data_IF_641401226195
#
_entry.id   IF_641401226195
#
_cell.length_a   1.000
_cell.length_b   1.000
_cell.length_c   1.000
_cell.angle_alpha   90.00
_cell.angle_beta   90.00
_cell.angle_gamma   90.00
#
_symmetry.space_group_name_H-M   'P 1'
#
loop_
_entity.id
_entity.type
_entity.pdbx_description
1 polymer ?
#
# COMPACT_ATOMS: atom_id res chain seq x y z
N UNK A 1 -12.15 -3.37 26.37
CA UNK A 1 -13.08 -2.54 25.31
C UNK A 1 -13.02 -3.40 23.86
N UNK A 2 -14.03 -3.75 23.16
CA UNK A 2 -14.22 -4.64 21.88
C UNK A 2 -13.98 -3.68 20.90
N UNK A 3 -13.64 -4.12 19.62
CA UNK A 3 -13.09 -3.38 18.59
C UNK A 3 -14.76 -3.22 17.79
N UNK A 4 -14.78 -2.15 17.14
CA UNK A 4 -16.42 -1.78 16.62
C UNK A 4 -16.33 -0.03 16.59
N UNK A 5 -17.49 0.01 15.49
CA UNK A 5 -17.80 1.71 14.68
C UNK A 5 -17.64 2.33 15.88
N UNK A 6 -17.04 3.45 15.11
CA UNK A 6 -16.17 4.99 15.65
C UNK A 6 -15.75 4.09 16.63
N UNK A 7 -14.93 3.53 17.36
CA UNK A 7 -13.71 3.54 18.05
C UNK A 7 -12.20 3.26 17.42
N UNK A 8 -11.25 4.21 18.04
CA UNK A 8 -10.03 4.14 17.92
C UNK A 8 -9.32 2.98 18.77
N UNK A 9 -8.48 2.27 17.81
CA UNK A 9 -8.30 0.75 18.51
C UNK A 9 -6.40 0.96 17.99
N UNK A 10 -5.71 0.35 18.49
CA UNK A 10 -4.34 0.25 18.62
C UNK A 10 -4.13 -0.78 18.34
N UNK A 11 -3.09 -1.26 17.33
CA UNK A 11 -2.47 -2.36 17.13
C UNK A 11 -1.18 -2.61 16.97
N UNK A 12 -0.51 -3.61 17.42
CA UNK A 12 0.63 -4.46 16.88
C UNK A 12 0.34 -5.61 15.98
N UNK A 13 1.13 -5.21 14.99
CA UNK A 13 0.65 -6.55 13.93
C UNK A 13 2.54 -6.88 13.62
N UNK A 14 2.60 -7.84 13.05
CA UNK A 14 3.78 -8.15 11.86
C UNK A 14 2.81 -9.00 10.52
N UNK A 15 3.01 -8.25 9.73
CA UNK A 15 2.74 -9.04 7.96
C UNK A 15 4.03 -9.42 7.45
N UNK A 16 3.48 -10.47 7.22
CA UNK A 16 4.51 -11.44 6.18
C UNK A 16 3.49 -11.98 4.74
N UNK A 17 4.67 -12.50 4.11
CA UNK A 17 4.21 -12.95 2.79
C UNK A 17 3.56 -15.11 2.97
N UNK A 18 3.44 -15.67 2.14
CA UNK A 18 3.35 -16.81 2.20
C UNK A 18 4.32 -17.66 2.66
N UNK A 19 5.68 -17.17 2.48
CA UNK A 19 6.45 -18.02 2.70
C UNK A 19 7.26 -17.78 4.04
N UNK A 20 6.29 -16.70 4.62
CA UNK A 20 6.87 -16.43 5.80
C UNK A 20 7.72 -15.15 6.01
N UNK A 21 8.12 -14.51 5.34
CA UNK A 21 9.20 -13.37 4.66
C UNK A 21 8.32 -12.39 5.37
N UNK A 22 8.99 -11.32 6.56
CA UNK A 22 7.98 -10.45 7.15
C UNK A 22 8.16 -9.30 5.71
N UNK A 23 7.56 -8.59 5.59
CA UNK A 23 6.88 -7.31 4.54
C UNK A 23 7.24 -6.60 5.56
N UNK A 24 6.18 -6.20 6.80
CA UNK A 24 6.19 -4.90 8.01
C UNK A 24 5.90 -5.41 8.93
N UNK A 25 6.04 -4.28 10.14
CA UNK A 25 5.72 -5.02 11.40
C UNK A 25 6.19 -3.56 12.37
N UNK A 26 5.02 -3.29 13.23
CA UNK A 26 4.89 -2.60 14.59
C UNK A 26 5.93 -3.16 15.40
N UNK A 27 6.40 -4.21 15.37
CA UNK A 27 7.04 -4.97 16.86
C UNK A 27 8.71 -4.08 17.25
N UNK A 28 8.56 -3.84 18.39
CA UNK A 28 9.05 -2.31 18.48
C UNK A 28 9.42 -0.77 18.48
N UNK A 29 8.17 -0.96 17.58
CA UNK A 29 7.55 0.55 17.38
C UNK A 29 6.43 0.69 17.90
N UNK A 30 6.58 2.43 17.92
CA UNK A 30 4.81 2.45 18.39
C UNK A 30 3.39 1.49 18.08
N UNK A 31 2.47 1.36 18.44
CA UNK A 31 1.15 0.44 18.06
C UNK A 31 0.70 1.14 16.83
N UNK A 32 -0.03 0.88 15.47
CA UNK A 32 -0.66 1.33 15.24
C UNK A 32 -2.09 1.60 15.37
N UNK A 33 -2.60 2.86 15.06
CA UNK A 33 -3.44 3.87 15.64
C UNK A 33 -4.86 4.19 14.67
N UNK A 34 -5.91 3.22 14.49
CA UNK A 34 -6.72 3.77 13.38
C UNK A 34 -8.10 3.66 13.88
N UNK A 35 -8.67 4.40 13.30
CA UNK A 35 -10.28 4.18 13.38
C UNK A 35 -11.54 3.46 12.73
N UNK A 36 -11.96 2.36 13.61
CA UNK A 36 -12.59 1.18 13.29
C UNK A 36 -14.19 1.93 12.26
N UNK A 37 -14.36 1.28 11.06
CA UNK A 37 -15.45 1.14 10.43
C UNK A 37 -15.63 2.73 9.45
N UNK A 38 -14.03 2.62 9.25
CA UNK A 38 -13.87 4.34 8.27
C UNK A 38 -12.99 4.00 7.13
N UNK A 39 -12.76 2.72 6.58
CA UNK A 39 -11.91 2.11 5.82
C UNK A 39 -9.83 2.42 5.86
N UNK A 40 -10.17 2.63 7.04
CA UNK A 40 -8.57 3.01 7.45
C UNK A 40 -7.76 1.75 7.62
N UNK A 41 -8.20 0.54 7.21
CA UNK A 41 -7.20 -0.72 6.93
C UNK A 41 -7.85 -1.05 6.13
N UNK A 42 -7.22 -2.15 4.97
CA UNK A 42 -7.85 -3.09 4.25
C UNK A 42 -9.21 -3.90 4.50
N UNK A 43 -9.90 -3.99 3.87
CA UNK A 43 -11.54 -4.58 4.20
C UNK A 43 -11.22 -6.04 5.12
N UNK A 44 -10.83 -6.94 4.49
CA UNK A 44 -10.11 -8.26 4.85
C UNK A 44 -9.63 -8.16 6.82
N UNK A 45 -8.39 -7.09 6.66
CA UNK A 45 -8.23 -6.98 7.95
C UNK A 45 -8.99 -6.27 9.36
N UNK A 46 -9.86 -5.12 8.14
CA UNK A 46 -10.70 -4.41 9.22
C UNK A 46 -11.91 -5.11 9.71
N UNK A 47 -12.21 -6.20 8.92
CA UNK A 47 -13.35 -7.47 9.41
C UNK A 47 -12.34 -8.21 10.48
N UNK A 48 -11.42 -8.63 10.01
CA UNK A 48 -11.09 -9.91 11.34
C UNK A 48 -10.76 -9.09 12.49
N UNK A 49 -10.40 -7.57 13.28
CA UNK A 49 -10.51 -7.27 13.77
C UNK A 49 -12.01 -7.03 14.69
N UNK A 50 -13.16 -6.70 14.41
CA UNK A 50 -14.43 -6.13 14.42
C UNK A 50 -14.59 -7.75 15.50
N UNK A 51 -15.06 -6.81 16.60
CA UNK A 51 -15.38 -7.56 18.01
C UNK A 51 -14.61 -8.51 18.79
N UNK A 52 -13.61 -8.03 18.48
CA UNK A 52 -12.04 -8.39 18.86
C UNK A 52 -11.78 -7.82 20.22
N UNK A 53 -10.97 -8.17 21.42
CA UNK A 53 -11.09 -7.69 22.75
C UNK A 53 -9.55 -6.97 22.94
N UNK A 54 -9.88 -6.16 23.68
CA UNK A 54 -8.31 -5.68 24.19
C UNK A 54 -7.28 -6.58 24.56
N UNK A 55 -6.35 -6.65 24.42
CA UNK A 55 -5.19 -7.79 25.28
C UNK A 55 -5.25 -9.25 23.91
N UNK A 56 -6.68 -9.06 23.43
CA UNK A 56 -6.52 -10.42 22.10
C UNK A 56 -5.11 -10.95 20.99
N UNK A 57 -4.70 -11.55 21.08
CA UNK A 57 -3.48 -12.06 20.26
C UNK A 57 -4.00 -13.38 19.09
N UNK A 58 -4.08 -13.13 17.90
CA UNK A 58 -4.41 -13.76 16.87
C UNK A 58 -3.55 -13.73 15.33
N UNK A 59 -3.92 -14.64 14.39
CA UNK A 59 -3.43 -14.49 13.36
C UNK A 59 -4.47 -14.69 11.89
N UNK A 60 -4.22 -13.80 11.12
CA UNK A 60 -5.17 -14.31 10.20
C UNK A 60 -4.33 -13.87 8.85
N UNK A 61 -4.92 -14.72 7.72
CA UNK A 61 -4.74 -14.75 6.64
C UNK A 61 -5.69 -13.63 5.66
N UNK A 62 -4.88 -13.10 5.00
CA UNK A 62 -6.24 -12.17 4.32
C UNK A 62 -5.89 -12.35 2.36
N UNK A 63 -6.96 -12.77 1.94
CA UNK A 63 -6.77 -13.07 0.33
C UNK A 63 -6.54 -11.49 -0.21
N UNK A 64 -5.95 -11.55 -1.56
CA UNK A 64 -6.08 -10.69 -2.13
C UNK A 64 -7.21 -9.67 -2.47
N UNK A 65 -8.65 -10.33 -2.64
CA UNK A 65 -9.25 -9.45 -3.12
C UNK A 65 -9.52 -8.67 -1.85
N UNK A 66 -8.95 -9.18 -0.82
CA UNK A 66 -9.78 -8.41 0.76
C UNK A 66 -8.77 -7.84 1.11
N UNK A 67 -7.83 -7.46 0.27
CA UNK A 67 -7.03 -6.47 0.11
C UNK A 67 -6.29 -5.78 -0.98
N UNK A 68 -5.36 -5.82 -1.28
CA UNK A 68 -4.67 -4.33 -2.38
C UNK A 68 -5.96 -5.16 -3.90
N UNK A 69 -6.36 -6.23 -3.76
CA UNK A 69 -6.83 -6.69 -5.48
C UNK A 69 -6.27 -7.82 -5.68
N UNK A 70 -6.57 -8.64 -7.08
CA UNK A 70 -6.24 -9.54 -7.17
C UNK A 70 -4.38 -8.57 -8.14
N UNK A 71 -3.57 -8.96 -8.63
CA UNK A 71 -2.77 -8.76 -9.68
C UNK A 71 -3.45 -8.85 -10.99
N UNK A 72 -3.53 -7.50 -11.40
CA UNK A 72 -4.04 -7.09 -13.28
C UNK A 72 -2.86 -7.20 -14.09
N UNK A 73 -3.10 -8.23 -14.71
CA UNK A 73 -1.66 -8.49 -16.10
C UNK A 73 -1.95 -7.44 -17.15
N UNK A 74 -2.79 -6.19 -17.04
CA UNK A 74 -3.26 -5.51 -18.09
C UNK A 74 -2.36 -4.17 -17.63
N UNK A 75 -2.29 -3.86 -15.93
CA UNK A 75 -1.02 -2.93 -15.27
C UNK A 75 0.40 -3.07 -15.58
N UNK A 76 0.56 -4.49 -16.62
CA UNK A 76 2.19 -4.56 -16.95
C UNK A 76 2.25 -3.85 -18.84
N UNK A 77 3.38 -3.11 -18.48
CA UNK A 77 3.80 -2.04 -19.59
C UNK A 77 5.08 -2.15 -20.59
N UNK A 78 4.96 -2.61 -21.43
CA UNK A 78 6.46 -2.45 -21.21
C UNK A 78 6.77 -1.20 -22.25
N UNK A 79 7.92 -0.43 -21.86
CA UNK A 79 8.83 0.67 -22.45
C UNK A 79 10.17 0.56 -23.07
N UNK A 80 10.74 1.20 -23.98
CA UNK A 80 11.77 1.66 -24.65
C UNK A 80 12.41 1.98 -23.30
N UNK A 81 13.80 1.09 -22.83
CA UNK A 81 14.85 1.79 -22.00
C UNK A 81 15.68 2.79 -22.20
N UNK A 82 15.29 3.99 -23.45
CA UNK A 82 15.49 5.19 -23.83
C UNK A 82 14.79 6.02 -23.44
N UNK A 83 12.95 5.67 -22.95
CA UNK A 83 12.08 6.22 -22.73
C UNK A 83 12.68 6.65 -20.72
N UNK A 84 13.27 5.93 -19.93
CA UNK A 84 13.52 6.17 -18.78
C UNK A 84 14.82 7.07 -18.62
N UNK A 85 14.66 7.84 -17.43
CA UNK A 85 16.09 8.38 -17.90
C UNK A 85 17.18 8.48 -17.69
N UNK A 86 18.31 8.40 -17.72
CA UNK A 86 19.85 7.81 -17.59
C UNK A 86 20.29 7.70 -15.29
N UNK A 87 19.45 8.60 -14.94
CA UNK A 87 19.53 8.78 -13.82
C UNK A 87 18.59 7.48 -13.10
N UNK A 88 18.03 6.89 -13.31
CA UNK A 88 17.02 5.52 -12.95
C UNK A 88 17.65 4.47 -12.93
N UNK A 89 17.91 4.25 -12.12
CA UNK A 89 18.65 3.07 -11.72
C UNK A 89 18.26 1.82 -11.81
N UNK A 90 18.16 1.23 -13.50
CA UNK A 90 17.22 0.43 -14.03
C UNK A 90 17.52 -1.60 -13.06
N UNK A 91 16.76 -1.75 -12.32
CA UNK A 91 17.06 -2.70 -11.19
C UNK A 91 15.71 -3.56 -11.09
N UNK A 92 15.29 -4.59 -10.91
CA UNK A 92 14.48 -5.41 -10.48
C UNK A 92 14.07 -5.05 -9.28
N UNK A 93 12.16 -4.72 -8.99
CA UNK A 93 12.21 -3.79 -7.68
C UNK A 93 12.04 -2.65 -7.51
N UNK A 94 12.56 -2.18 -8.24
CA UNK A 94 13.46 -0.10 -8.37
C UNK A 94 11.82 0.19 -8.52
N UNK A 95 11.89 1.01 -7.59
CA UNK A 95 10.03 2.20 -7.95
C UNK A 95 10.77 3.32 -9.00
N UNK A 96 9.82 3.57 -10.08
CA UNK A 96 9.89 4.39 -11.05
C UNK A 96 8.45 5.59 -10.90
N UNK A 97 8.66 6.90 -11.22
CA UNK A 97 7.62 7.33 -11.59
C UNK A 97 7.58 8.26 -12.97
N UNK A 98 6.04 7.65 -13.67
CA UNK A 98 6.23 8.22 -14.46
C UNK A 98 4.53 9.65 -14.78
N UNK A 99 4.82 10.54 -15.47
CA UNK A 99 3.19 11.03 -16.17
C UNK A 99 2.58 10.72 -17.20
N UNK A 100 1.58 10.17 -16.52
CA UNK A 100 0.54 9.64 -17.18
C UNK A 100 -0.70 10.88 -17.71
N UNK A 101 -1.90 10.19 -18.25
CA UNK A 101 -3.05 11.30 -18.68
C UNK A 101 -3.89 11.52 -17.35
N UNK A 102 -3.84 10.53 -15.75
CA UNK A 102 -5.01 10.71 -14.59
C UNK A 102 -3.73 11.39 -13.48
N UNK A 103 -2.68 11.80 -13.88
CA UNK A 103 -1.39 12.32 -13.20
C UNK A 103 0.04 11.47 -13.31
N UNK A 104 0.54 11.78 -11.97
CA UNK A 104 1.75 10.99 -11.46
C UNK A 104 1.60 9.77 -11.39
N UNK A 105 1.73 8.69 -12.16
CA UNK A 105 1.84 7.08 -11.55
C UNK A 105 2.87 6.40 -11.17
N UNK A 106 3.47 5.51 -9.94
CA UNK A 106 4.16 4.79 -9.46
C UNK A 106 3.83 3.60 -10.66
N UNK A 107 5.05 3.13 -10.69
CA UNK A 107 5.56 1.54 -11.41
C UNK A 107 6.70 0.70 -10.43
N UNK A 108 6.53 -0.27 -10.82
CA UNK A 108 7.62 -1.26 -10.34
C UNK A 108 8.71 -1.59 -11.26
N UNK A 109 9.74 -1.82 -11.49
CA UNK A 109 10.37 -2.64 -12.50
C UNK A 109 10.11 -4.18 -12.16
N UNK A 110 9.67 -4.85 -12.97
CA UNK A 110 9.49 -6.44 -12.67
C UNK A 110 10.42 -7.04 -13.56
N UNK A 111 10.78 -6.54 -15.26
CA UNK A 111 12.08 -7.08 -15.62
C UNK A 111 12.65 -6.29 -16.77
N UNK A 112 13.65 -6.35 -17.24
CA UNK A 112 14.39 -5.91 -18.53
C UNK A 112 15.01 -6.61 -19.04
N UNK A 113 15.11 -5.77 -20.34
CA UNK A 113 16.55 -6.53 -20.85
C UNK A 113 17.41 -5.09 -21.55
N UNK A 114 18.50 -5.27 -22.50
CA UNK A 114 18.97 -4.31 -23.31
C UNK A 114 17.98 -3.40 -24.08
N UNK A 115 17.16 -3.25 -24.37
CA UNK A 115 15.88 -2.95 -25.40
C UNK A 115 15.05 -2.25 -24.34
N UNK A 116 14.10 -2.87 -23.36
CA UNK A 116 13.04 -3.10 -22.85
C UNK A 116 12.96 -3.23 -21.43
N UNK A 117 11.79 -2.12 -20.64
CA UNK A 117 11.89 -2.27 -19.11
C UNK A 117 9.85 -2.64 -19.03
N UNK A 118 9.62 -3.75 -18.54
CA UNK A 118 8.61 -4.10 -18.25
C UNK A 118 8.06 -3.87 -16.93
N UNK A 119 7.60 -2.18 -16.74
CA UNK A 119 6.91 -1.58 -15.42
C UNK A 119 5.73 -2.53 -14.93
N UNK A 120 4.95 -2.33 -13.44
CA UNK A 120 4.23 -3.10 -13.42
C UNK A 120 3.46 -1.88 -12.44
N UNK A 121 2.37 -1.53 -12.70
CA UNK A 121 1.38 -0.19 -12.10
C UNK A 121 0.35 -0.96 -11.14
N UNK A 122 0.34 -2.22 -10.92
CA UNK A 122 0.07 -2.92 -9.46
C UNK A 122 0.48 -2.14 -8.58
N UNK A 123 -0.46 -2.89 -7.29
CA UNK A 123 0.20 -2.33 -5.61
C UNK A 123 0.90 -3.39 -5.53
N UNK A 124 2.11 -3.21 -5.16
CA UNK A 124 3.18 -4.03 -4.95
C UNK A 124 2.97 -5.38 -4.07
N UNK A 125 1.87 -5.33 -3.00
CA UNK A 125 1.02 -6.55 -2.77
C UNK A 125 -0.52 -6.89 -3.24
N UNK A 126 -0.13 -6.50 -4.71
CA UNK A 126 -1.55 -7.14 -5.01
C UNK A 126 -1.38 -8.52 -6.07
N UNK A 127 -2.32 -9.33 -5.40
CA UNK A 127 -2.53 -10.73 -5.82
C UNK A 127 -1.50 -11.68 -5.05
N UNK A 128 -1.08 -11.24 -3.72
CA UNK A 128 -0.38 -11.65 -2.87
C UNK A 128 -1.57 -11.68 -1.88
N UNK A 129 -1.65 -12.92 -0.98
CA UNK A 129 -2.19 -13.73 1.00
C UNK A 129 -1.23 -12.81 1.18
N UNK A 130 -1.82 -12.25 2.56
CA UNK A 130 -1.34 -11.37 3.11
C UNK A 130 -1.55 -12.08 4.66
N UNK A 131 0.00 -12.81 5.39
CA UNK A 131 -0.44 -13.18 6.97
C UNK A 131 -0.27 -12.10 7.86
N UNK A 132 -1.23 -11.76 8.74
CA UNK A 132 -1.02 -11.00 9.91
C UNK A 132 -1.28 -11.80 11.40
N UNK A 133 -0.02 -11.56 11.95
CA UNK A 133 -0.28 -11.54 13.13
C UNK A 133 0.08 -10.55 14.21
N UNK A 134 -1.25 -10.59 14.98
CA UNK A 134 -2.18 -9.35 15.61
C UNK A 134 -1.80 -9.22 17.04
N UNK A 135 -1.93 -8.17 17.53
CA UNK A 135 -2.72 -7.99 19.04
C UNK A 135 -2.75 -6.66 19.00
N UNK A 136 -4.31 -6.59 19.84
CA UNK A 136 -4.73 -5.64 19.87
C UNK A 136 -4.67 -4.89 21.31
N UNK A 137 -4.24 -3.89 20.88
CA UNK A 137 -3.79 -3.30 22.14
C UNK A 137 -5.33 -2.43 22.60
N UNK A 138 -4.90 -0.88 23.19
CA UNK A 138 -5.63 -0.06 23.68
C UNK A 138 -7.11 0.28 23.17
N UNK A 139 -8.59 0.01 23.30
CA UNK A 139 -9.63 0.49 22.60
C UNK A 139 -9.96 1.70 23.24
N UNK A 140 -10.41 3.05 22.71
CA UNK A 140 -11.23 3.73 23.25
C UNK A 140 -12.17 4.37 22.21
N UNK A 141 -12.99 4.86 22.36
CA UNK A 141 -14.06 5.89 21.79
C UNK A 141 -13.30 6.85 20.96
N UNK A 142 -14.11 7.33 20.08
CA UNK A 142 -13.44 8.06 18.77
C UNK A 142 -13.85 9.46 19.12
N UNK A 143 -12.97 10.66 19.00
CA UNK A 143 -13.25 11.78 19.16
C UNK A 143 -14.18 12.39 18.01
N UNK A 144 -15.22 13.16 18.17
CA UNK A 144 -16.52 13.56 17.06
C UNK A 144 -15.18 14.62 15.84
N UNK A 145 -14.37 15.08 15.96
CA UNK A 145 -13.80 15.35 15.14
C UNK A 145 -12.73 14.10 14.46
N UNK A 146 -12.51 12.97 15.19
CA UNK A 146 -11.65 11.90 14.23
C UNK A 146 -12.57 11.33 13.40
N UNK A 147 -14.11 11.02 13.86
CA UNK A 147 -15.20 11.06 13.20
C UNK A 147 -15.66 11.96 11.69
N UNK A 148 -15.31 12.97 12.27
CA UNK A 148 -15.35 14.17 11.29
C UNK A 148 -14.41 13.91 9.96
N UNK A 149 -13.77 13.44 10.49
CA UNK A 149 -12.30 13.28 9.14
C UNK A 149 -11.73 12.01 8.81
N UNK A 150 -12.74 10.90 9.38
CA UNK A 150 -11.75 9.76 9.33
C UNK A 150 -11.24 9.09 9.06
N UNK A 151 -10.30 9.60 10.44
CA UNK A 151 -8.71 9.56 11.03
C UNK A 151 -8.17 10.01 11.88
N UNK A 152 -8.15 9.16 13.08
CA UNK A 152 -7.47 9.34 14.09
C UNK A 152 -6.55 10.70 14.20
N UNK A 153 -6.39 11.65 15.13
CA UNK A 153 -5.70 12.37 14.92
C UNK A 153 -4.90 12.92 16.75
N UNK A 154 -3.71 12.66 16.80
CA UNK A 154 -2.88 12.54 15.70
C UNK A 154 -1.76 11.66 15.59
N UNK A 155 -0.57 12.36 14.59
CA UNK A 155 0.71 12.45 14.18
C UNK A 155 1.35 11.09 14.24
N UNK A 156 2.18 10.84 13.45
CA UNK A 156 3.01 10.13 13.00
C UNK A 156 2.92 8.76 12.98
N UNK A 157 2.32 7.80 11.99
CA UNK A 157 3.06 6.13 11.72
C UNK A 157 2.38 5.65 10.97
N UNK A 158 2.44 5.25 9.46
CA UNK A 158 2.42 4.49 8.69
C UNK A 158 0.96 3.70 8.49
N UNK A 159 0.46 4.91 7.94
CA UNK A 159 -1.42 4.07 7.64
C UNK A 159 -1.11 3.65 6.04
N UNK A 160 -1.46 2.55 6.58
CA UNK A 160 -2.45 1.11 5.53
C UNK A 160 -3.30 1.91 5.27
N UNK A 161 -3.71 3.34 4.24
CA UNK A 161 -4.77 3.69 3.82
C UNK A 161 -5.52 2.76 2.78
N UNK A 162 -6.46 1.92 2.69
CA UNK A 162 -6.87 1.27 1.22
C UNK A 162 -7.19 2.36 0.21
N UNK A 163 -6.77 3.72 0.66
CA UNK A 163 -6.64 4.64 -1.07
C UNK A 163 -6.04 4.38 -1.30
N UNK A 164 -5.85 4.93 -2.82
CA UNK A 164 -4.88 4.79 -3.83
C UNK A 164 -3.85 5.77 -3.77
N UNK A 165 -3.65 6.54 -2.73
CA UNK A 165 -2.13 7.25 -2.69
C UNK A 165 -1.02 6.65 -1.60
N UNK A 166 -0.50 5.73 -1.55
CA UNK A 166 0.74 5.61 -0.70
C UNK A 166 1.44 6.37 -1.15
N UNK A 167 1.66 7.85 -0.37
CA UNK A 167 2.97 8.27 -0.01
C UNK A 167 4.30 7.81 1.16
N UNK A 168 4.60 7.13 0.20
CA UNK A 168 5.69 6.77 0.88
C UNK A 168 6.84 7.47 1.18
N UNK A 169 6.82 8.50 1.77
CA UNK A 169 7.51 9.53 2.26
C UNK A 169 8.44 8.95 3.08
N UNK A 170 9.63 8.30 2.12
CA UNK A 170 11.10 8.09 2.13
C UNK A 170 11.82 9.44 2.11
N UNK A 171 12.35 10.23 3.25
CA UNK A 171 12.95 11.25 3.11
C UNK A 171 14.45 10.65 2.24
N UNK A 172 14.22 10.75 1.00
CA UNK A 172 15.20 10.80 0.36
C UNK A 172 15.26 11.43 -0.93
N UNK A 173 15.80 12.69 -1.40
CA UNK A 173 16.13 13.23 -2.01
C UNK A 173 15.37 13.32 -3.48
N UNK A 174 14.09 14.39 -3.38
CA UNK A 174 13.76 14.94 -4.70
C UNK A 174 14.54 15.25 -6.26
N UNK A 175 14.17 13.49 -6.57
CA UNK A 175 14.68 13.77 -7.84
C UNK A 175 13.63 13.36 -9.35
N UNK A 176 12.68 14.10 -9.82
CA UNK A 176 11.63 14.20 -10.74
C UNK A 176 12.24 13.53 -12.20
N UNK A 177 11.83 12.38 -12.21
CA UNK A 177 12.39 11.56 -13.71
C UNK A 177 11.24 12.66 -14.49
N UNK A 178 11.38 12.96 -15.27
CA UNK A 178 10.13 13.73 -16.39
C UNK A 178 9.86 12.42 -17.97
N UNK A 179 9.67 11.30 -17.78
CA UNK A 179 8.98 10.35 -18.80
C UNK A 179 8.31 10.84 -19.46
N UNK A 180 8.47 11.24 -20.50
CA UNK A 180 6.83 11.69 -21.65
C UNK A 180 6.63 10.33 -22.45
N UNK A 181 5.52 10.05 -22.23
CA UNK A 181 5.16 9.06 -22.72
C UNK A 181 4.49 9.56 -24.58
N UNK A 182 4.99 9.62 -25.40
CA UNK A 182 4.23 10.05 -26.80
C UNK A 182 3.53 8.95 -27.58
N UNK A 183 2.07 9.29 -27.12
CA UNK A 183 1.32 8.76 -28.13
C UNK A 183 1.52 8.73 -29.72
N UNK A 184 2.04 8.11 -30.27
CA UNK A 184 2.02 7.81 -31.61
C UNK A 184 1.37 6.75 -31.86
N UNK A 185 -0.44 6.89 -32.26
CA UNK A 185 -1.05 6.55 -32.44
C UNK A 185 -2.03 7.21 -33.43
N UNK A 186 -1.67 7.98 -34.45
CA UNK A 186 -2.52 8.40 -35.55
C UNK A 186 -1.90 8.98 -36.78
N UNK A 187 -1.44 8.11 -37.63
CA UNK A 187 -1.94 8.28 -39.23
C UNK A 187 -1.28 7.44 -40.55
N UNK A 188 -2.63 6.86 -40.92
CA UNK A 188 -2.34 6.54 -41.82
C UNK A 188 -3.77 6.66 -42.64
N UNK A 189 -3.76 7.40 -43.58
CA UNK A 189 -4.72 7.43 -44.69
C UNK A 189 -4.45 7.21 -45.59
#
# INVERSE_FOLDING_TARGET
>A
MEVGQDKVVFIHYTLSDAEGQVIDSTLGDEPLAYLHGHANLIPGLERALEGRAEGEVFEVVIAPEEAYGAHDPAGLIDVPRTSLSEEVEIAVGNQVQAQGPEGRMEFTIVAFDDEMVTLDGNHPLAGMALHFALEVGTIREAHADEIKHHRVHPAGHHLMVADSSLEMVSEADDEIVDARFSDESSKSA
#
